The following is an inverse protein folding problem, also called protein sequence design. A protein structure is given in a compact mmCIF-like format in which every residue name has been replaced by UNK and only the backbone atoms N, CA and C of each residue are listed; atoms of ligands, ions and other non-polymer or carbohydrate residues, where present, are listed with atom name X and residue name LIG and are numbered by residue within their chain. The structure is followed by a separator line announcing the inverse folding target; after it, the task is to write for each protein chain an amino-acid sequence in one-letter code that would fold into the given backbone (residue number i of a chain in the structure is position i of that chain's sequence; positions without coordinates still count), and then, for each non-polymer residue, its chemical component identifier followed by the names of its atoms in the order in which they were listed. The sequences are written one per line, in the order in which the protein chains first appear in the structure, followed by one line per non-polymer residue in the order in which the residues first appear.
data_IF_038756563776
#
_entry.id   IF_038756563776
#
_cell.length_a   1.000
_cell.length_b   1.000
_cell.length_c   1.000
_cell.angle_alpha   90.00
_cell.angle_beta   90.00
_cell.angle_gamma   90.00
#
_symmetry.space_group_name_H-M   'P 1'
#
loop_
_entity.id
_entity.type
_entity.pdbx_description
1 polymer ?
#
# COMPACT_ATOMS: atom_id res chain seq x y z
N UNK A 1 29.85 -33.09 -7.56
CA UNK A 1 30.53 -32.19 -7.34
C UNK A 1 30.24 -31.65 -6.28
N UNK A 2 31.12 -30.89 -5.02
CA UNK A 2 30.14 -30.61 -4.21
C UNK A 2 30.11 -28.99 -4.55
N UNK A 3 29.13 -28.55 -4.79
CA UNK A 3 28.68 -26.98 -4.69
C UNK A 3 28.76 -26.29 -3.33
N UNK A 4 29.96 -25.31 -3.80
CA UNK A 4 30.20 -24.80 -2.83
C UNK A 4 29.35 -23.59 -2.37
N UNK A 5 28.59 -23.33 -1.82
CA UNK A 5 27.21 -22.51 -1.38
C UNK A 5 28.43 -20.99 -1.31
N UNK A 6 27.87 -19.97 -2.05
CA UNK A 6 28.60 -18.83 -2.37
C UNK A 6 28.80 -18.01 -0.90
N UNK A 7 30.07 -18.19 -0.90
CA UNK A 7 30.17 -17.12 0.53
C UNK A 7 29.39 -16.18 0.21
N UNK A 8 29.19 -15.96 1.81
CA UNK A 8 27.96 -14.00 1.71
C UNK A 8 28.91 -13.28 2.65
N UNK A 9 29.27 -12.09 1.58
CA UNK A 9 29.83 -11.40 2.28
C UNK A 9 28.84 -9.97 2.87
N UNK A 10 29.25 -9.77 4.15
CA UNK A 10 28.92 -8.94 4.92
C UNK A 10 29.07 -7.16 4.31
N UNK A 11 27.58 -6.59 3.73
CA UNK A 11 28.33 -5.21 3.03
C UNK A 11 27.86 -3.87 4.19
N UNK A 12 26.71 -4.20 5.01
CA UNK A 12 26.06 -3.31 5.68
C UNK A 12 25.26 -3.82 7.06
N UNK A 13 25.35 -3.13 8.33
CA UNK A 13 24.71 -2.99 9.41
C UNK A 13 23.74 -1.83 9.70
N UNK A 14 22.63 -1.89 9.92
CA UNK A 14 21.99 -0.93 10.29
C UNK A 14 21.45 -1.42 11.71
N UNK A 15 21.92 0.03 12.83
CA UNK A 15 21.45 -0.41 14.23
C UNK A 15 19.95 0.14 14.66
N UNK A 16 19.34 -0.76 14.72
CA UNK A 16 17.50 -0.28 15.55
C UNK A 16 18.02 -0.20 17.07
N UNK A 17 18.10 0.69 17.48
CA UNK A 17 18.17 1.36 19.01
C UNK A 17 16.72 2.49 19.52
N UNK A 18 16.95 1.66 20.58
CA UNK A 18 15.96 2.84 21.25
C UNK A 18 15.98 4.31 21.31
N UNK A 19 15.07 4.63 22.12
CA UNK A 19 14.88 6.50 22.25
C UNK A 19 16.34 7.09 22.96
N UNK A 20 16.90 6.30 23.60
CA UNK A 20 18.42 6.56 24.63
C UNK A 20 19.25 6.44 23.88
N UNK A 21 19.60 5.25 22.38
CA UNK A 21 20.69 4.82 21.88
C UNK A 21 21.00 3.85 21.83
N UNK A 22 20.09 2.67 23.12
CA UNK A 22 20.67 1.34 23.74
C UNK A 22 19.81 0.88 22.20
N UNK A 23 20.85 -0.19 21.99
CA UNK A 23 21.05 -1.41 20.50
C UNK A 23 19.89 -2.34 20.75
N UNK A 24 19.16 -2.59 20.03
CA UNK A 24 18.07 -3.31 20.40
C UNK A 24 18.12 -4.88 19.49
N UNK A 25 18.23 -4.53 18.02
CA UNK A 25 18.83 -5.41 17.35
C UNK A 25 19.78 -4.41 15.86
N UNK A 26 19.49 -5.71 14.72
CA UNK A 26 20.30 -4.92 13.62
C UNK A 26 19.79 -5.70 12.08
N UNK A 27 19.29 -4.96 11.29
CA UNK A 27 19.30 -5.62 9.68
C UNK A 27 21.30 -5.58 9.55
N UNK A 28 20.83 -6.92 8.84
CA UNK A 28 22.50 -7.09 8.13
C UNK A 28 22.68 -7.42 6.61
N UNK A 29 22.86 -6.44 6.02
CA UNK A 29 22.66 -6.72 4.25
C UNK A 29 24.09 -7.65 3.66
N UNK A 30 23.90 -7.94 2.98
CA UNK A 30 25.08 -9.30 2.29
C UNK A 30 24.84 -8.76 0.93
N UNK A 31 26.13 -9.50 0.48
CA UNK A 31 26.61 -9.62 -1.56
C UNK A 31 26.74 -11.32 -1.16
N UNK A 32 26.00 -11.96 -2.62
CA UNK A 32 24.59 -11.28 -3.05
C UNK A 32 23.75 -10.98 -2.15
N UNK A 33 22.81 -9.86 -3.03
CA UNK A 33 21.60 -9.09 -2.20
C UNK A 33 20.48 -10.23 -1.12
N UNK A 34 21.25 -10.35 0.28
CA UNK A 34 20.75 -10.94 1.32
C UNK A 34 20.36 -9.89 2.54
N UNK A 35 19.40 -10.34 3.43
CA UNK A 35 19.37 -9.57 4.35
C UNK A 35 18.89 -10.84 5.38
N UNK A 36 19.82 -10.26 6.81
CA UNK A 36 19.20 -10.99 7.82
C UNK A 36 19.18 -10.37 9.47
N UNK A 37 18.35 -10.63 10.18
CA UNK A 37 17.93 -9.84 11.35
C UNK A 37 19.05 -10.92 12.57
N UNK A 38 19.21 -10.03 13.74
CA UNK A 38 19.80 -9.92 14.80
C UNK A 38 20.34 -9.09 15.81
N UNK A 39 19.79 -9.94 17.08
CA UNK A 39 19.97 -9.09 18.42
C UNK A 39 21.14 -9.73 19.15
N UNK A 40 21.74 -8.49 20.39
CA UNK A 40 22.68 -9.07 21.03
C UNK A 40 22.33 -10.28 21.94
N UNK A 41 23.16 -10.76 22.31
CA UNK A 41 22.90 -12.31 22.89
C UNK A 41 23.23 -11.64 24.61
N UNK A 42 23.36 -10.49 25.19
CA UNK A 42 23.97 -10.00 26.47
C UNK A 42 25.36 -10.18 26.96
N UNK A 43 26.39 -10.98 26.17
CA UNK A 43 27.45 -11.56 26.45
C UNK A 43 28.40 -10.82 25.52
N UNK A 44 28.18 -9.76 24.44
CA UNK A 44 28.72 -9.55 23.18
C UNK A 44 28.47 -10.23 22.01
N UNK A 45 27.75 -11.50 21.86
CA UNK A 45 27.98 -12.27 20.88
C UNK A 45 26.26 -11.89 19.87
N UNK A 46 25.85 -12.74 18.89
CA UNK A 46 24.58 -12.49 18.29
C UNK A 46 23.55 -13.39 18.40
N UNK A 47 22.50 -13.23 18.23
CA UNK A 47 21.39 -14.21 18.34
C UNK A 47 20.84 -13.84 16.51
N UNK A 48 20.54 -14.82 15.77
CA UNK A 48 20.25 -14.16 14.71
C UNK A 48 18.75 -14.95 14.23
N UNK A 49 17.75 -14.26 15.23
CA UNK A 49 16.56 -13.87 15.21
C UNK A 49 16.01 -12.64 15.82
N UNK A 50 14.91 -12.21 15.83
CA UNK A 50 14.14 -11.47 16.47
C UNK A 50 13.02 -11.54 17.84
N UNK A 51 13.28 -12.20 18.16
CA UNK A 51 12.58 -13.21 19.11
C UNK A 51 12.56 -12.71 20.48
N UNK A 52 11.54 -12.07 21.02
CA UNK A 52 11.87 -11.37 22.36
C UNK A 52 12.25 -9.88 22.55
N UNK A 53 12.50 -9.50 21.02
CA UNK A 53 12.90 -8.07 20.76
C UNK A 53 11.52 -7.24 20.45
N UNK A 54 11.71 -6.08 21.20
CA UNK A 54 10.85 -4.43 20.76
C UNK A 54 11.12 -4.47 19.38
N UNK A 55 10.50 -4.38 18.40
CA UNK A 55 10.11 -3.65 17.06
C UNK A 55 10.27 -2.23 17.26
N UNK A 56 11.55 -1.32 16.47
CA UNK A 56 11.28 0.16 16.51
C UNK A 56 11.36 0.31 14.91
N UNK A 57 10.92 1.86 14.72
CA UNK A 57 11.47 2.41 13.69
C UNK A 57 13.38 2.49 13.28
N UNK A 58 13.54 2.48 12.39
CA UNK A 58 15.12 2.86 12.16
C UNK A 58 15.19 4.01 12.65
N UNK A 59 16.37 4.69 13.50
CA UNK A 59 16.50 6.00 13.64
C UNK A 59 15.67 6.71 14.48
N UNK A 60 15.10 5.79 15.09
CA UNK A 60 13.85 6.61 16.25
C UNK A 60 14.39 7.64 17.59
N UNK A 61 15.94 7.69 17.84
CA UNK A 61 16.26 8.54 18.43
C UNK A 61 16.02 10.11 17.86
N UNK A 62 16.56 10.03 16.48
CA UNK A 62 15.80 11.42 15.68
C UNK A 62 14.60 11.74 14.90
N UNK A 63 13.61 10.72 15.17
CA UNK A 63 12.47 10.90 15.09
C UNK A 63 11.95 11.62 15.70
N UNK A 64 12.10 11.00 17.79
CA UNK A 64 11.58 11.50 18.41
C UNK A 64 11.72 13.19 18.99
N UNK A 65 12.86 13.34 18.32
CA UNK A 65 13.37 15.09 18.27
C UNK A 65 12.43 15.89 17.21
N UNK A 66 12.14 15.58 16.44
CA UNK A 66 11.76 16.29 14.54
C UNK A 66 10.32 15.92 15.07
N UNK A 67 9.73 16.89 13.86
CA UNK A 67 8.13 16.97 13.62
C UNK A 67 8.05 16.89 12.41
N UNK A 68 9.06 16.75 11.74
CA UNK A 68 9.11 16.38 9.85
C UNK A 68 9.54 15.16 9.49
N UNK A 69 9.18 14.02 9.01
CA UNK A 69 9.75 12.66 9.01
C UNK A 69 9.43 12.33 7.73
N UNK A 70 10.61 11.78 6.90
CA UNK A 70 10.57 11.05 5.83
C UNK A 70 10.47 9.46 5.78
N UNK A 71 9.35 9.06 5.36
CA UNK A 71 9.54 7.31 5.56
C UNK A 71 9.86 6.84 4.15
N UNK A 72 10.62 5.99 3.87
CA UNK A 72 10.96 5.44 3.18
C UNK A 72 11.16 3.66 3.04
N UNK A 73 10.98 2.88 2.06
CA UNK A 73 11.15 1.86 2.18
C UNK A 73 12.38 0.79 2.89
N UNK A 74 13.69 0.77 2.50
CA UNK A 74 14.60 0.49 3.33
C UNK A 74 15.75 1.55 3.98
N UNK A 75 16.53 0.73 4.57
CA UNK A 75 17.51 1.77 5.79
C UNK A 75 18.52 2.21 4.76
N UNK A 76 19.09 1.79 3.03
CA UNK A 76 19.81 2.87 2.13
C UNK A 76 19.48 3.86 2.12
N UNK A 77 18.13 4.11 1.67
CA UNK A 77 17.16 5.60 1.59
C UNK A 77 17.24 6.15 2.66
N UNK A 78 17.06 6.09 3.55
CA UNK A 78 16.92 6.74 4.72
C UNK A 78 18.45 7.19 5.06
N UNK A 79 19.14 6.27 5.13
CA UNK A 79 20.86 6.98 4.95
C UNK A 79 20.75 8.09 3.44
N UNK A 80 20.65 7.34 2.76
CA UNK A 80 20.82 8.56 1.47
C UNK A 80 20.54 9.87 1.61
N UNK A 81 19.13 10.02 2.67
CA UNK A 81 18.27 10.91 2.87
C UNK A 81 18.91 12.20 4.12
N UNK A 82 18.87 11.28 4.91
CA UNK A 82 20.31 11.72 6.13
C UNK A 82 21.77 12.45 5.79
N UNK A 83 21.94 11.99 4.55
CA UNK A 83 23.36 12.52 3.85
C UNK A 83 22.81 14.00 3.26
N UNK A 84 21.27 14.22 3.15
CA UNK A 84 20.93 15.75 2.89
C UNK A 84 20.51 16.68 4.33
N UNK A 85 20.92 15.77 5.09
CA UNK A 85 20.56 16.21 6.50
C UNK A 85 18.80 16.74 6.57
N UNK A 86 18.10 15.29 6.21
CA UNK A 86 16.97 15.46 6.10
C UNK A 86 16.40 14.53 7.11
N UNK A 87 15.92 14.11 8.38
CA UNK A 87 15.09 12.89 9.18
C UNK A 87 14.54 12.51 8.52
N UNK A 88 14.62 10.88 8.24
CA UNK A 88 14.07 9.81 7.44
C UNK A 88 14.02 8.56 8.56
N UNK A 89 13.16 8.28 7.67
CA UNK A 89 13.14 6.66 8.73
C UNK A 89 12.41 5.38 8.25
N UNK A 90 12.71 3.78 8.51
CA UNK A 90 11.88 3.10 7.79
C UNK A 90 11.24 1.79 8.90
N UNK A 91 10.78 1.01 8.36
CA UNK A 91 10.44 -0.44 9.15
C UNK A 91 12.02 -1.36 8.53
N UNK A 92 12.20 -2.42 9.59
CA UNK A 92 12.70 -3.46 9.52
C UNK A 92 11.96 -4.26 8.55
N UNK A 93 12.97 -5.36 7.71
CA UNK A 93 12.21 -6.42 6.86
C UNK A 93 11.38 -5.72 5.60
N UNK A 94 11.13 -4.50 5.33
CA UNK A 94 10.93 -3.92 3.84
C UNK A 94 9.64 -3.63 4.06
N UNK A 95 8.98 -3.73 2.53
CA UNK A 95 8.14 -3.33 2.54
C UNK A 95 6.70 -4.63 2.59
N UNK A 96 5.22 -4.33 3.39
CA UNK A 96 4.25 -5.10 3.97
C UNK A 96 5.21 -5.40 5.47
N UNK A 97 5.69 -5.10 5.97
CA UNK A 97 6.38 -5.61 7.46
C UNK A 97 6.05 -4.58 8.23
N UNK A 98 5.45 -3.16 7.87
CA UNK A 98 5.25 -1.97 8.61
C UNK A 98 4.10 -2.80 9.90
N UNK A 99 4.43 -2.33 11.03
CA UNK A 99 3.66 -2.36 12.38
C UNK A 99 2.88 -1.64 12.92
N UNK A 100 1.81 -1.76 13.15
CA UNK A 100 0.91 -0.40 14.27
C UNK A 100 1.26 0.10 15.48
N UNK A 101 1.98 -0.87 15.92
CA UNK A 101 3.17 0.09 16.78
C UNK A 101 3.88 0.92 17.16
N UNK A 102 4.48 0.88 15.64
CA UNK A 102 5.17 2.33 15.15
C UNK A 102 4.60 3.71 15.28
N UNK A 103 3.31 3.51 15.30
CA UNK A 103 2.74 4.57 14.67
C UNK A 103 2.66 5.79 15.95
N UNK A 104 2.62 5.35 16.52
CA UNK A 104 3.03 5.84 18.05
C UNK A 104 3.99 7.12 18.21
N UNK A 105 5.30 6.27 17.33
CA UNK A 105 6.18 7.39 17.32
C UNK A 105 6.12 8.28 16.29
N UNK A 106 4.96 8.46 15.37
CA UNK A 106 4.86 9.14 14.58
C UNK A 106 3.93 10.41 14.90
N UNK A 107 3.01 10.09 16.01
CA UNK A 107 2.26 11.15 16.88
C UNK A 107 2.59 12.64 16.72
N UNK A 108 1.32 13.25 16.41
CA UNK A 108 1.60 14.89 16.15
C UNK A 108 2.98 15.26 15.28
N UNK A 109 3.22 14.10 14.25
CA UNK A 109 4.49 14.68 12.96
C UNK A 109 3.99 15.22 11.88
N UNK A 110 4.57 15.86 11.25
CA UNK A 110 4.29 15.59 9.86
C UNK A 110 4.90 14.95 8.73
N UNK A 111 4.01 13.76 8.17
CA UNK A 111 5.05 12.81 7.67
C UNK A 111 4.90 12.54 6.36
N UNK A 112 5.84 12.64 5.17
CA UNK A 112 5.63 12.28 4.37
C UNK A 112 6.78 11.03 3.64
N UNK A 113 5.27 10.09 2.78
CA UNK A 113 5.90 9.24 2.54
C UNK A 113 6.23 8.75 1.47
N UNK A 114 7.88 7.97 0.60
CA UNK A 114 8.37 8.17 -0.35
C UNK A 114 8.44 6.66 -0.71
N UNK A 115 7.61 6.04 -1.97
CA UNK A 115 7.69 4.54 -2.16
C UNK A 115 8.77 4.40 -2.83
N UNK A 116 9.31 3.22 -3.09
CA UNK A 116 10.08 3.15 -4.22
C UNK A 116 8.74 2.86 -5.45
N UNK A 117 9.46 3.38 -6.96
CA UNK A 117 8.64 3.21 -7.95
C UNK A 117 8.07 1.59 -8.47
N UNK A 118 7.37 0.76 -8.23
CA UNK A 118 6.72 -0.33 -7.94
C UNK A 118 5.86 -0.55 -7.30
N UNK A 119 4.72 -1.05 -7.97
CA UNK A 119 3.53 -1.45 -6.91
C UNK A 119 3.91 -1.65 -5.76
N UNK A 120 5.07 -2.73 -5.08
CA UNK A 120 4.86 -2.99 -3.67
C UNK A 120 5.29 -2.14 -2.81
N UNK A 121 6.01 -0.88 -3.63
CA UNK A 121 6.53 0.53 -3.00
C UNK A 121 5.24 0.68 -2.92
N UNK A 122 4.65 1.00 -3.72
CA UNK A 122 3.53 1.87 -3.50
C UNK A 122 2.01 1.03 -2.70
N UNK A 123 2.02 0.37 -2.73
CA UNK A 123 0.97 -0.68 -2.08
C UNK A 123 1.37 -0.31 -0.03
N UNK A 124 2.77 -0.73 0.00
CA UNK A 124 3.52 -0.82 1.04
C UNK A 124 3.21 1.31 1.79
N UNK A 125 3.61 2.03 0.57
CA UNK A 125 3.47 3.59 1.06
C UNK A 125 1.68 4.08 1.26
N UNK A 126 1.00 3.47 1.09
CA UNK A 126 -0.35 3.63 1.41
C UNK A 126 -0.93 2.48 2.68
N UNK A 127 -0.16 1.39 3.27
CA UNK A 127 -0.42 0.85 3.78
C UNK A 127 0.17 1.76 5.47
N UNK A 128 1.49 2.68 5.02
CA UNK A 128 1.92 2.91 6.03
C UNK A 128 0.95 5.08 5.90
N UNK A 129 0.70 5.02 5.51
CA UNK A 129 -0.53 6.52 5.13
C UNK A 129 -1.96 5.74 6.32
N UNK A 130 -2.70 4.97 5.47
CA UNK A 130 -3.67 4.65 6.33
C UNK A 130 -3.17 4.44 7.97
N UNK A 131 -2.20 3.85 8.23
CA UNK A 131 -2.24 3.29 9.67
C UNK A 131 -1.51 4.68 10.63
N UNK A 132 -1.10 5.70 9.88
CA UNK A 132 -0.60 7.18 10.37
C UNK A 132 -2.00 8.22 10.04
N UNK A 133 -2.99 7.95 9.61
CA UNK A 133 -4.03 8.84 9.25
C UNK A 133 -4.96 8.59 10.40
N UNK A 134 -4.84 9.93 10.90
CA UNK A 134 -5.58 10.36 12.58
C UNK A 134 -4.25 10.06 13.40
N UNK A 135 -3.46 9.67 13.36
CA UNK A 135 -2.16 9.42 14.68
C UNK A 135 -0.90 11.10 14.57
N UNK A 136 -0.95 10.74 12.99
CA UNK A 136 0.54 11.95 12.58
C UNK A 136 -0.82 13.35 12.30
N UNK A 137 0.26 14.21 12.82
CA UNK A 137 -0.57 15.42 11.76
C UNK A 137 -0.85 15.66 10.62
N UNK A 138 -0.09 15.37 9.73
CA UNK A 138 -0.28 15.76 8.29
C UNK A 138 0.64 14.23 7.56
N UNK A 139 -0.15 13.73 6.45
CA UNK A 139 0.26 12.05 5.90
C UNK A 139 0.17 12.67 4.23
N UNK A 140 1.70 12.76 3.70
CA UNK A 140 1.57 12.51 2.45
C UNK A 140 2.29 11.67 1.77
N UNK A 141 1.78 11.31 1.05
CA UNK A 141 2.04 10.27 -0.10
C UNK A 141 3.24 10.86 -1.72
N UNK A 142 4.44 10.41 -1.42
CA UNK A 142 5.40 11.91 -2.22
C UNK A 142 5.57 10.23 -3.99
N UNK A 143 5.08 11.10 -5.40
CA UNK A 143 5.25 10.78 -6.03
C UNK A 143 6.28 11.51 -6.69
N UNK A 144 7.86 10.80 -6.63
CA UNK A 144 9.11 11.65 -7.26
C UNK A 144 9.00 11.50 -8.57
N UNK A 145 9.40 12.64 -9.39
CA UNK A 145 9.64 12.49 -10.62
C UNK A 145 10.55 11.74 -11.48
N UNK A 146 10.58 11.37 -12.77
CA UNK A 146 12.05 10.76 -13.25
C UNK A 146 12.55 9.65 -12.70
N UNK A 147 11.79 8.58 -12.03
CA UNK A 147 12.63 7.27 -11.69
C UNK A 147 11.59 6.15 -12.54
N UNK A 148 12.61 5.59 -12.86
CA UNK A 148 12.11 4.45 -13.88
C UNK A 148 11.71 3.21 -12.98
N UNK A 149 11.04 2.42 -13.12
CA UNK A 149 10.21 1.17 -12.46
C UNK A 149 11.11 0.44 -11.85
N UNK A 150 11.12 0.20 -10.09
CA UNK A 150 11.99 -0.41 -9.33
C UNK A 150 12.61 0.29 -8.75
N UNK A 151 13.05 1.67 -9.18
CA UNK A 151 13.82 2.97 -8.49
C UNK A 151 13.38 3.69 -7.40
N UNK A 152 14.47 3.67 -6.63
CA UNK A 152 14.43 4.54 -4.97
C UNK A 152 14.81 6.01 -5.29
N UNK A 153 14.52 6.63 -3.64
CA UNK A 153 14.79 7.98 -4.05
C UNK A 153 16.40 7.75 -3.99
N UNK A 154 17.43 7.07 -3.73
CA UNK A 154 19.09 6.83 -3.44
C UNK A 154 18.89 7.43 -5.43
N UNK A 155 18.05 6.60 -6.25
CA UNK A 155 18.13 6.55 -7.24
C UNK A 155 18.09 8.16 -8.08
N UNK A 156 16.50 8.43 -7.29
CA UNK A 156 16.32 9.89 -7.80
C UNK A 156 17.63 11.16 -7.43
N UNK A 157 18.06 11.05 -6.22
CA UNK A 157 19.12 11.58 -5.71
C UNK A 157 20.66 11.38 -6.51
N UNK A 158 20.34 10.55 -7.16
CA UNK A 158 21.85 10.11 -8.17
C UNK A 158 22.17 10.59 -9.29
N UNK A 159 20.60 10.90 -9.45
CA UNK A 159 20.36 11.76 -10.93
C UNK A 159 20.87 13.19 -10.56
N UNK A 160 21.14 13.67 -9.07
CA UNK A 160 21.52 15.35 -9.39
C UNK A 160 20.50 15.66 -8.68
N UNK A 161 19.21 15.59 -8.85
CA UNK A 161 17.90 15.94 -7.77
C UNK A 161 18.63 16.74 -6.47
N UNK A 162 17.83 17.44 -5.95
CA UNK A 162 18.37 17.87 -4.76
C UNK A 162 17.96 17.89 -3.34
N UNK A 163 18.02 18.51 -1.91
CA UNK A 163 17.21 18.50 -0.95
C UNK A 163 16.34 19.64 -1.11
N UNK A 164 16.46 20.68 -1.76
CA UNK A 164 15.16 21.69 -2.10
C UNK A 164 14.00 21.70 -2.89
N UNK A 165 14.85 20.75 -3.90
CA UNK A 165 13.24 20.25 -5.14
C UNK A 165 12.77 19.02 -4.30
N UNK A 166 13.37 18.29 -3.53
CA UNK A 166 12.36 17.52 -2.56
C UNK A 166 11.76 18.07 -1.59
N UNK A 167 12.16 19.04 -0.77
CA UNK A 167 11.02 20.08 0.07
C UNK A 167 10.04 20.76 -0.80
N UNK A 168 10.43 20.87 -1.77
CA UNK A 168 9.47 21.86 -2.90
C UNK A 168 8.39 20.50 -3.03
N UNK A 169 8.60 19.32 -4.25
CA UNK A 169 7.96 18.49 -4.12
C UNK A 169 6.69 18.38 -2.91
N UNK A 170 7.61 17.79 -1.72
CA UNK A 170 6.63 17.80 -0.37
C UNK A 170 5.56 19.03 -0.33
N UNK A 171 6.15 19.80 -0.51
CA UNK A 171 5.06 21.24 -0.10
C UNK A 171 4.09 21.08 -1.00
N UNK A 172 4.51 20.87 -2.11
CA UNK A 172 3.37 20.85 -3.09
C UNK A 172 2.39 19.73 -3.15
N UNK A 173 2.75 18.87 -2.70
CA UNK A 173 1.63 17.58 -2.92
C UNK A 173 0.55 17.02 -1.68
N UNK A 174 -0.53 17.07 -2.32
CA UNK A 174 -1.96 17.28 -1.49
C UNK A 174 -1.43 16.16 0.06
N UNK A 175 -2.28 16.68 1.34
CA UNK A 175 -2.35 15.66 2.10
C UNK A 175 -3.08 14.68 1.56
N UNK A 176 -2.77 13.46 2.27
CA UNK A 176 -3.23 12.05 1.74
C UNK A 176 -4.49 11.99 2.40
N UNK A 177 -5.65 11.45 1.64
CA UNK A 177 -6.82 11.39 2.16
C UNK A 177 -6.71 9.98 1.46
N UNK A 178 -7.65 9.05 2.24
CA UNK A 178 -8.64 7.60 1.97
C UNK A 178 -9.37 8.19 1.08
N UNK A 179 -8.90 7.23 -0.37
CA UNK A 179 -10.58 7.77 -1.18
C UNK A 179 -11.66 6.84 -0.58
N UNK A 180 -12.90 7.41 -1.20
CA UNK A 180 -13.80 6.46 -0.94
C UNK A 180 -14.21 5.83 -1.45
N UNK A 181 -13.52 5.17 -2.56
CA UNK A 181 -14.28 4.39 -3.50
C UNK A 181 -13.36 3.02 -3.20
N UNK A 182 -12.40 3.20 -1.92
CA UNK A 182 -11.87 2.01 -1.38
C UNK A 182 -12.81 1.52 -0.17
N UNK A 183 -13.56 2.70 0.10
CA UNK A 183 -14.30 1.83 1.54
C UNK A 183 -15.86 1.48 0.39
N UNK A 184 -16.21 1.56 0.01
CA UNK A 184 -17.19 0.71 -0.64
C UNK A 184 -17.38 -0.35 -0.50
N UNK A 185 -16.06 -1.46 -0.25
CA UNK A 185 -15.92 -2.29 0.14
C UNK A 185 -15.93 -3.51 1.66
N UNK A 186 -16.53 -1.62 2.31
CA UNK A 186 -16.92 -2.36 3.81
C UNK A 186 -18.60 -2.23 4.18
N UNK A 187 -18.98 -2.88 4.89
CA UNK A 187 -20.13 -3.08 5.17
C UNK A 187 -20.36 -2.17 5.55
N UNK A 188 -21.70 -0.99 5.51
CA UNK A 188 -22.20 0.04 5.80
C UNK A 188 -23.39 -0.66 7.28
N UNK A 189 -23.74 -0.43 8.47
CA UNK A 189 -23.94 -0.80 9.23
C UNK A 189 -25.57 0.01 9.62
N UNK A 190 -26.84 -0.64 8.95
CA UNK A 190 -28.11 0.21 8.74
C UNK A 190 -28.49 0.09 10.07
N UNK A 191 -29.11 0.80 11.00
CA UNK A 191 -30.09 0.60 11.90
C UNK A 191 -31.39 0.01 10.90
N UNK A 192 -31.84 -1.83 11.42
CA UNK A 192 -33.32 -1.73 11.50
C UNK A 192 -34.32 -0.76 10.98
N UNK A 193 -34.43 -0.04 11.77
CA UNK A 193 -35.91 0.76 11.52
C UNK A 193 -35.36 1.80 10.85
N UNK A 194 -33.99 2.41 10.14
CA UNK A 194 -33.97 2.94 9.08
C UNK A 194 -33.79 2.20 7.92
N UNK A 195 -33.64 1.25 7.81
CA UNK A 195 -33.91 0.38 6.24
C UNK A 195 -35.60 0.31 6.05
N UNK A 196 -36.37 -0.11 7.60
CA UNK A 196 -37.99 -0.01 7.45
C UNK A 196 -38.57 1.60 6.82
N UNK A 197 -37.69 2.22 7.30
CA UNK A 197 -38.39 3.74 6.73
C UNK A 197 -37.61 4.28 5.60
N UNK A 198 -36.57 3.66 4.76
CA UNK A 198 -36.35 4.25 3.19
C UNK A 198 -37.54 3.77 2.72
N UNK A 199 -38.29 4.83 1.83
CA UNK A 199 -38.70 4.61 0.39
C UNK A 199 -37.89 3.70 -0.37
N UNK A 200 -38.46 2.38 -0.82
CA UNK A 200 -37.88 2.36 -1.93
C UNK A 200 -36.91 2.05 -2.31
N UNK A 201 -35.78 1.19 -2.22
CA UNK A 201 -34.08 1.44 -2.76
C UNK A 201 -34.54 1.21 -4.74
N UNK A 202 -34.50 2.12 -5.38
CA UNK A 202 -35.12 1.98 -6.40
C UNK A 202 -33.97 0.57 -7.32
N UNK A 203 -34.86 0.10 -7.70
CA UNK A 203 -34.16 -1.05 -8.37
C UNK A 203 -33.48 -0.22 -9.89
N UNK A 204 -31.63 -0.50 -9.78
CA UNK A 204 -31.36 -0.41 -11.08
C UNK A 204 -31.66 -1.48 -12.29
N UNK A 205 -32.31 -1.58 -13.12
CA UNK A 205 -32.40 -2.56 -13.96
C UNK A 205 -31.37 -2.49 -15.39
N UNK A 206 -30.72 -3.29 -15.68
CA UNK A 206 -29.80 -3.84 -16.77
C UNK A 206 -30.96 -4.43 -17.89
N UNK A 207 -32.06 -4.95 -17.85
CA UNK A 207 -33.03 -4.96 -19.17
C UNK A 207 -34.43 -4.39 -17.79
N UNK A 208 -35.00 -3.22 -18.73
CA UNK A 208 -35.95 -3.06 -17.73
C UNK A 208 -36.56 -3.90 -17.21
N UNK A 209 -37.44 -3.90 -15.59
CA UNK A 209 -38.70 -5.01 -15.07
C UNK A 209 -38.01 -6.15 -15.89
N UNK A 210 -37.02 -6.32 -15.98
CA UNK A 210 -36.52 -8.37 -16.16
C UNK A 210 -35.45 -8.82 -15.63
N UNK A 211 -34.24 -7.66 -15.89
CA UNK A 211 -32.93 -8.13 -15.22
C UNK A 211 -32.23 -6.83 -14.32
N UNK A 212 -32.48 -6.79 -12.66
CA UNK A 212 -32.30 -6.03 -11.79
C UNK A 212 -30.45 -6.17 -11.97
N UNK A 213 -29.84 -5.05 -12.05
CA UNK A 213 -28.30 -4.84 -11.52
C UNK A 213 -27.90 -5.23 -10.28
N UNK A 214 -26.82 -5.79 -10.38
CA UNK A 214 -25.99 -5.94 -9.02
C UNK A 214 -26.54 -7.53 -8.58
N UNK A 215 -26.98 -8.28 -9.09
CA UNK A 215 -27.09 -9.76 -8.49
C UNK A 215 -26.95 -10.66 -9.35
N UNK A 216 -27.13 -12.19 -9.11
CA UNK A 216 -27.39 -13.51 -9.98
C UNK A 216 -28.28 -13.52 -10.61
N UNK A 217 -28.64 -13.80 -12.38
CA UNK A 217 -29.78 -14.28 -12.75
C UNK A 217 -29.49 -15.28 -13.63
N UNK A 218 -30.79 -16.14 -13.69
CA UNK A 218 -30.54 -17.51 -13.99
C UNK A 218 -31.43 -17.53 -15.28
N UNK A 219 -31.53 -17.98 -16.50
CA UNK A 219 -31.77 -18.20 -17.69
C UNK A 219 -32.06 -19.41 -18.10
N UNK A 220 -34.05 -20.12 -18.00
CA UNK A 220 -33.76 -21.29 -17.36
C UNK A 220 -34.86 -22.19 -19.12
N UNK A 221 -34.46 -23.04 -19.80
CA UNK A 221 -35.42 -23.56 -20.67
C UNK A 221 -35.42 -25.02 -21.30
N UNK A 222 -35.74 -25.82 -21.73
CA UNK A 222 -35.67 -26.73 -22.66
C UNK A 222 -34.35 -26.60 -23.26
N UNK A 223 -34.03 -28.29 -23.40
CA UNK A 223 -32.71 -28.43 -24.45
C UNK A 223 -33.17 -27.81 -25.92
N UNK A 224 -32.40 -27.26 -26.74
CA UNK A 224 -32.41 -26.87 -28.19
C UNK A 224 -33.44 -25.99 -28.84
N UNK A 225 -34.13 -24.89 -27.18
CA UNK A 225 -34.95 -24.19 -27.81
C UNK A 225 -34.29 -22.49 -27.56
N UNK A 226 -33.24 -22.44 -28.22
CA UNK A 226 -32.72 -20.78 -28.69
C UNK A 226 -32.27 -20.13 -27.41
N UNK A 227 -32.12 -20.97 -26.27
CA UNK A 227 -31.41 -20.24 -24.70
C UNK A 227 -30.00 -19.39 -24.80
N UNK A 228 -28.82 -20.02 -25.69
CA UNK A 228 -28.05 -19.49 -26.07
C UNK A 228 -28.18 -18.51 -26.94
N UNK A 229 -29.01 -18.69 -28.14
CA UNK A 229 -29.50 -17.30 -28.90
C UNK A 229 -29.90 -16.06 -28.14
N UNK A 230 -30.72 -16.57 -27.45
CA UNK A 230 -31.32 -15.60 -25.79
C UNK A 230 -30.34 -14.39 -25.73
N UNK A 231 -29.97 -15.53 -24.64
CA UNK A 231 -28.51 -15.19 -23.95
C UNK A 231 -27.54 -13.99 -24.66
N UNK A 232 -26.82 -14.55 -25.90
CA UNK A 232 -25.82 -13.64 -26.63
C UNK A 232 -27.01 -12.38 -27.19
N UNK A 233 -27.97 -12.74 -27.45
CA UNK A 233 -28.78 -11.39 -28.53
C UNK A 233 -28.67 -10.08 -27.06
N UNK A 234 -28.91 -10.66 -26.09
CA UNK A 234 -29.64 -9.80 -25.21
C UNK A 234 -28.29 -9.19 -24.39
N UNK A 235 -27.00 -10.13 -24.36
CA UNK A 235 -25.60 -9.59 -23.95
C UNK A 235 -25.26 -8.55 -25.42
N UNK A 236 -25.50 -8.92 -26.47
CA UNK A 236 -24.89 -7.29 -27.63
C UNK A 236 -25.73 -6.26 -27.52
N UNK A 237 -27.28 -6.44 -27.12
CA UNK A 237 -27.97 -5.51 -26.71
C UNK A 237 -27.43 -4.32 -25.67
N UNK A 238 -26.88 -4.84 -24.34
CA UNK A 238 -26.74 -4.46 -23.33
C UNK A 238 -25.38 -3.60 -23.72
N UNK A 239 -24.15 -4.55 -24.47
CA UNK A 239 -23.05 -4.05 -24.73
C UNK A 239 -23.34 -2.32 -25.61
N UNK A 240 -24.45 -2.36 -26.73
CA UNK A 240 -24.61 -1.40 -27.50
C UNK A 240 -25.78 -0.43 -26.49
N UNK A 241 -26.63 -0.47 -25.61
CA UNK A 241 -27.66 0.32 -25.16
C UNK A 241 -28.50 -0.10 -26.03
N UNK A 242 -28.93 -0.92 -27.03
CA UNK A 242 -30.41 -1.05 -27.95
C UNK A 242 -31.18 -1.69 -26.96
N UNK A 243 -32.50 -1.89 -27.55
CA UNK A 243 -33.42 -1.70 -27.13
C UNK A 243 -33.54 -3.56 -27.01
N UNK A 244 -33.94 -4.28 -26.09
CA UNK A 244 -33.65 -5.64 -26.37
C UNK A 244 -35.62 -6.00 -26.64
N UNK A 245 -36.39 -6.95 -27.15
CA UNK A 245 -37.61 -7.46 -27.03
C UNK A 245 -38.99 -6.48 -26.44
N UNK A 246 -38.58 -5.43 -27.03
CA UNK A 246 -39.35 -4.08 -26.70
C UNK A 246 -38.84 -3.40 -25.62
N UNK A 247 -38.02 -3.62 -24.50
CA UNK A 247 -37.54 -3.15 -23.15
C UNK A 247 -35.93 -2.25 -23.25
N UNK A 248 -35.65 -1.16 -22.45
CA UNK A 248 -34.87 -0.61 -22.46
C UNK A 248 -33.71 -1.28 -22.16
N UNK A 249 -32.62 -1.43 -22.31
CA UNK A 249 -31.30 -1.95 -21.59
C UNK A 249 -30.13 -0.71 -21.22
N UNK A 250 -29.73 -0.84 -20.13
CA UNK A 250 -28.79 0.15 -19.74
C UNK A 250 -27.36 -0.43 -19.97
N UNK A 251 -26.75 0.37 -20.93
CA UNK A 251 -25.71 0.04 -21.58
C UNK A 251 -24.65 -0.05 -20.81
N UNK A 252 -23.78 -1.42 -20.71
CA UNK A 252 -22.59 -1.66 -19.81
C UNK A 252 -21.66 -2.58 -20.71
N UNK A 253 -20.18 -3.23 -20.10
CA UNK A 253 -19.72 -3.72 -20.42
C UNK A 253 -20.26 -5.45 -20.44
N UNK A 254 -19.89 -6.07 -21.06
CA UNK A 254 -20.71 -7.69 -21.01
C UNK A 254 -19.23 -8.48 -21.51
N UNK A 255 -19.21 -9.93 -20.39
CA UNK A 255 -18.35 -10.92 -20.68
C UNK A 255 -19.15 -11.80 -20.84
N UNK A 256 -19.04 -13.14 -21.89
CA UNK A 256 -19.89 -13.89 -22.23
C UNK A 256 -18.66 -15.07 -22.40
N UNK A 257 -19.02 -16.55 -21.18
CA UNK A 257 -18.37 -17.17 -20.42
C UNK A 257 -19.23 -18.47 -21.30
N UNK A 258 -18.27 -19.51 -22.02
CA UNK A 258 -19.00 -20.31 -22.84
C UNK A 258 -18.37 -21.69 -22.26
#
# INVERSE_FOLDING_TARGET
GLITEPQRKRLKTYNYVNESGNLLFQTVRYEPKDFRQRRPDGKGGWIWNLEGVHLVPYNLPEISKSKSILIVEGEKDVETLQGLGTIASTNAMGAGKWKPEYNQHFKDKNVAIIPDNDKVGRDHALQVAKNLKGIAESVKVIELPDLLEKEDVSDWIARGYTKKELIEIIKQAPEWEESKEELKHHFNLIRASELLSNEELQTEWLWYEVLPDGGLSLVVSKPKVGKTTFSINLAIAVSKGDDFLGKKTTKGPVVYLA
#
